data_IF_734950093030
#
_entry.id   IF_734950093030
#
_cell.length_a   1.000
_cell.length_b   1.000
_cell.length_c   1.000
_cell.angle_alpha   90.00
_cell.angle_beta   90.00
_cell.angle_gamma   90.00
#
_symmetry.space_group_name_H-M   'P 1'
#
loop_
_entity.id
_entity.type
_entity.pdbx_description
1 polymer ?
#
# COMPACT_ATOMS: atom_id res chain seq x y z
N UNK A 1 0.84 0.78 6.60
CA UNK A 1 1.65 0.63 5.32
C UNK A 1 2.10 -1.06 4.81
N UNK A 2 1.99 -1.75 4.18
CA UNK A 2 2.09 -2.92 3.98
C UNK A 2 3.38 -3.24 2.80
N UNK A 3 4.54 -3.55 2.82
CA UNK A 3 5.40 -4.21 2.34
C UNK A 3 6.03 -5.44 1.95
N UNK A 4 6.24 -5.81 0.99
CA UNK A 4 7.51 -7.12 1.47
C UNK A 4 8.95 -6.23 1.29
N UNK A 5 9.89 -7.05 1.59
CA UNK A 5 11.53 -6.42 0.86
C UNK A 5 11.64 -6.30 -0.45
N UNK A 6 12.25 -5.62 -0.67
CA UNK A 6 12.58 -5.58 -2.47
C UNK A 6 14.02 -6.41 -2.48
N UNK A 7 14.08 -7.72 -2.89
CA UNK A 7 15.01 -8.19 -3.57
C UNK A 7 16.04 -7.80 -4.03
N UNK A 8 17.58 -8.03 -4.04
CA UNK A 8 18.69 -7.47 -4.81
C UNK A 8 18.51 -7.34 -6.00
N UNK A 9 17.63 -8.41 -6.97
CA UNK A 9 18.00 -8.18 -8.01
C UNK A 9 16.59 -7.37 -8.70
N UNK A 10 16.12 -7.37 -7.78
CA UNK A 10 14.58 -5.82 -7.80
C UNK A 10 15.35 -5.05 -7.79
N UNK A 11 15.85 -4.21 -7.27
CA UNK A 11 16.85 -3.07 -6.65
C UNK A 11 17.02 -2.50 -7.26
N UNK A 12 16.73 -0.87 -7.25
CA UNK A 12 17.32 0.20 -8.52
C UNK A 12 18.44 0.68 -7.45
N UNK A 13 19.66 0.29 -7.47
CA UNK A 13 20.86 0.90 -6.97
C UNK A 13 21.21 2.30 -7.63
N UNK A 14 20.45 3.18 -8.16
CA UNK A 14 20.61 4.64 -8.71
C UNK A 14 19.50 5.38 -7.79
N UNK A 15 20.36 6.21 -7.20
CA UNK A 15 19.38 7.14 -6.08
C UNK A 15 17.98 8.08 -7.15
N UNK A 16 17.13 7.71 -6.65
CA UNK A 16 15.78 8.29 -7.20
C UNK A 16 15.95 9.77 -6.28
N UNK A 17 15.14 11.16 -6.84
CA UNK A 17 15.14 12.07 -6.37
C UNK A 17 13.24 11.71 -5.61
N UNK A 18 12.82 10.88 -5.82
CA UNK A 18 11.24 10.95 -4.94
C UNK A 18 11.71 9.97 -3.97
N UNK A 19 11.01 10.43 -3.13
CA UNK A 19 11.17 10.00 -1.66
C UNK A 19 10.44 8.55 -1.30
N UNK A 20 11.06 7.82 -0.47
CA UNK A 20 10.46 6.25 -0.55
C UNK A 20 9.02 6.47 0.03
N UNK A 21 7.82 5.16 -0.25
CA UNK A 21 6.66 5.93 -0.08
C UNK A 21 6.17 6.11 1.96
N UNK A 22 6.92 5.65 2.51
CA UNK A 22 6.87 6.05 4.29
C UNK A 22 7.14 7.25 4.50
N UNK A 23 8.31 7.78 4.21
CA UNK A 23 8.58 9.16 4.18
C UNK A 23 7.94 10.02 3.17
N UNK A 24 7.27 10.15 2.30
CA UNK A 24 6.23 10.90 1.54
C UNK A 24 5.17 11.09 1.80
N UNK A 25 3.86 9.99 2.77
CA UNK A 25 3.37 10.13 3.56
C UNK A 25 3.56 10.98 4.86
N UNK A 26 5.28 10.28 5.44
CA UNK A 26 5.25 11.62 6.72
C UNK A 26 5.28 13.28 5.93
N UNK A 27 5.53 13.38 5.12
CA UNK A 27 6.27 14.97 4.44
C UNK A 27 4.67 15.63 3.92
N UNK A 28 3.54 14.55 3.70
CA UNK A 28 2.14 15.34 3.62
C UNK A 28 1.55 15.62 5.02
N UNK A 29 2.06 15.48 6.27
CA UNK A 29 1.65 15.59 7.57
C UNK A 29 0.52 14.18 8.65
N UNK A 30 0.64 12.94 7.41
CA UNK A 30 0.43 11.86 7.97
C UNK A 30 1.36 10.88 9.09
N UNK A 31 0.94 9.99 10.07
CA UNK A 31 1.31 9.87 10.81
C UNK A 31 1.53 7.89 10.61
N UNK A 32 2.70 7.45 10.08
CA UNK A 32 2.57 6.34 9.54
C UNK A 32 3.63 5.42 9.90
N UNK A 33 3.16 3.75 9.77
CA UNK A 33 3.63 3.01 10.55
C UNK A 33 3.69 1.77 9.03
N UNK A 34 4.80 1.40 8.94
CA UNK A 34 5.20 0.16 8.27
C UNK A 34 5.10 -1.46 8.67
N UNK A 35 4.87 -2.26 7.64
CA UNK A 35 4.39 -3.46 7.96
C UNK A 35 5.36 -4.54 7.07
N UNK A 36 6.36 -4.56 7.35
CA UNK A 36 7.16 -5.42 6.40
C UNK A 36 6.76 -7.11 6.21
N UNK A 37 6.01 -7.69 5.22
CA UNK A 37 5.55 -8.63 5.38
C UNK A 37 7.12 -9.93 4.87
N UNK A 38 7.70 -10.47 5.87
CA UNK A 38 8.30 -11.54 5.80
C UNK A 38 8.12 -13.06 6.44
N UNK A 39 9.06 -13.79 6.71
CA UNK A 39 8.69 -15.40 6.89
C UNK A 39 8.59 -15.40 8.55
N UNK A 40 9.29 -14.49 9.38
CA UNK A 40 8.89 -13.91 10.37
C UNK A 40 7.88 -13.69 11.39
N UNK A 41 6.49 -12.88 10.04
CA UNK A 41 5.12 -12.16 10.46
C UNK A 41 4.14 -13.55 10.61
N UNK A 42 4.14 -13.90 12.21
CA UNK A 42 3.19 -15.26 12.78
C UNK A 42 1.64 -14.46 12.17
N UNK A 43 1.12 -13.42 11.51
CA UNK A 43 0.18 -13.49 10.76
C UNK A 43 -0.06 -12.10 10.34
N UNK A 44 -0.75 -11.44 9.01
CA UNK A 44 -0.56 -10.44 9.07
C UNK A 44 -1.82 -9.33 10.08
N UNK A 45 -3.02 -10.03 10.56
CA UNK A 45 -3.65 -9.56 11.48
C UNK A 45 -2.92 -9.35 12.73
N UNK A 46 -1.75 -9.91 13.17
CA UNK A 46 -1.22 -9.62 14.41
C UNK A 46 -0.02 -8.32 14.10
N UNK A 47 0.09 -8.44 12.68
CA UNK A 47 1.23 -7.32 12.78
C UNK A 47 0.22 -5.97 12.04
N UNK A 48 -0.78 -5.51 11.90
CA UNK A 48 -1.93 -4.57 11.91
C UNK A 48 -2.76 -3.99 13.07
N UNK A 49 -2.93 -5.14 14.10
CA UNK A 49 -3.12 -5.25 15.33
C UNK A 49 -1.91 -4.28 16.12
N UNK A 50 -0.43 -4.66 15.61
CA UNK A 50 0.15 -3.93 16.62
C UNK A 50 0.86 -2.50 15.78
N UNK A 51 0.46 -2.31 14.66
CA UNK A 51 0.72 -0.85 13.62
C UNK A 51 -0.11 -0.54 14.52
N UNK A 52 -1.47 -0.24 14.62
CA UNK A 52 -2.55 0.21 15.01
C UNK A 52 -2.46 0.73 16.43
N UNK A 53 -2.11 -0.10 17.39
CA UNK A 53 -1.63 -0.44 18.65
C UNK A 53 -0.10 0.93 18.66
N UNK A 54 0.17 0.79 18.02
CA UNK A 54 1.75 1.81 17.60
C UNK A 54 1.08 2.99 17.47
N UNK A 55 0.52 3.46 16.59
CA UNK A 55 -0.27 4.49 15.71
C UNK A 55 -1.17 5.65 17.47
N UNK A 56 -1.81 4.29 17.50
CA UNK A 56 -2.80 4.99 18.58
C UNK A 56 -1.95 5.37 19.71
N UNK A 57 -0.90 5.15 20.31
CA UNK A 57 0.19 5.62 21.47
C UNK A 57 1.01 6.72 20.91
N UNK A 58 1.28 6.94 19.51
CA UNK A 58 1.67 8.31 19.10
C UNK A 58 1.28 9.28 19.63
N UNK A 59 1.67 10.24 19.88
CA UNK A 59 1.25 11.63 20.29
C UNK A 59 0.78 12.11 19.34
N UNK A 60 1.60 12.26 18.22
CA UNK A 60 1.28 13.34 16.55
C UNK A 60 -0.30 12.59 15.87
N UNK A 61 -0.34 11.39 16.96
CA UNK A 61 -1.60 10.98 15.89
C UNK A 61 -3.44 11.40 16.53
N UNK A 62 -3.66 11.99 15.95
CA UNK A 62 -4.73 12.75 16.64
C UNK A 62 -6.15 12.41 16.71
N UNK A 63 -6.16 11.40 15.23
CA UNK A 63 -7.44 10.45 14.61
C UNK A 63 -7.17 8.89 15.48
N UNK A 64 -7.64 8.29 16.25
CA UNK A 64 -6.92 7.03 16.97
C UNK A 64 -8.20 6.20 15.99
N UNK A 65 -9.09 6.53 15.51
CA UNK A 65 -10.06 5.05 15.33
C UNK A 65 -10.37 5.51 14.26
N UNK A 66 -9.40 6.13 13.03
CA UNK A 66 -9.55 6.46 11.84
C UNK A 66 -8.44 6.32 10.73
N UNK A 67 -8.16 5.22 10.14
CA UNK A 67 -7.25 4.37 9.87
C UNK A 67 -6.95 4.31 8.16
N UNK A 68 -5.61 4.71 7.20
CA UNK A 68 -5.90 4.29 6.08
C UNK A 68 -4.93 2.99 5.67
N UNK A 69 -5.30 2.05 4.85
CA UNK A 69 -3.85 1.04 4.48
C UNK A 69 -3.70 1.63 3.42
N UNK A 70 -2.15 1.28 3.08
CA UNK A 70 -1.54 1.19 2.14
C UNK A 70 -1.59 0.15 1.71
N UNK A 71 -1.17 -0.72 1.02
CA UNK A 71 -1.09 -2.21 0.76
C UNK A 71 -0.26 -2.71 -0.70
N UNK A 72 1.18 -2.68 -0.68
CA UNK A 72 2.27 -2.85 -2.49
C UNK A 72 2.26 -4.64 -2.32
N UNK A 73 2.11 -4.98 -3.30
CA UNK A 73 2.30 -6.43 -3.55
C UNK A 73 1.54 -7.45 -3.03
N UNK A 74 0.04 -6.82 -2.70
CA UNK A 74 -1.08 -7.94 -1.99
C UNK A 74 -1.00 -9.12 -2.21
N UNK A 75 -0.71 -10.00 -3.43
CA UNK A 75 -0.38 -11.15 -3.72
C UNK A 75 0.43 -11.91 -2.33
N UNK A 76 1.39 -10.98 -2.06
CA UNK A 76 2.33 -11.71 -0.69
C UNK A 76 1.40 -12.01 0.73
N UNK A 77 0.67 -11.25 0.68
CA UNK A 77 -0.57 -11.46 1.77
C UNK A 77 -1.79 -12.34 1.52
N UNK A 78 -1.76 -13.32 1.68
CA UNK A 78 -3.39 -14.06 1.07
C UNK A 78 -4.23 -13.97 1.87
N UNK A 79 -3.86 -13.94 2.84
CA UNK A 79 -4.50 -13.72 4.50
C UNK A 79 -5.29 -12.18 4.82
N UNK A 80 -4.78 -11.45 3.86
CA UNK A 80 -4.57 -9.92 4.39
C UNK A 80 -6.60 -9.42 4.09
N UNK A 81 -7.29 -9.55 3.11
CA UNK A 81 -8.66 -9.01 2.73
C UNK A 81 -9.77 -9.92 4.44
N UNK A 82 -9.61 -10.77 4.55
CA UNK A 82 -10.54 -11.20 5.62
C UNK A 82 -9.68 -10.69 7.77
N UNK A 83 -8.16 -10.57 7.54
CA UNK A 83 -8.29 -9.53 8.41
C UNK A 83 -8.03 -7.85 8.36
N UNK A 84 -8.38 -7.80 7.23
CA UNK A 84 -8.58 -6.10 6.90
C UNK A 84 -10.04 -6.18 7.28
N UNK A 85 -11.04 -6.59 7.06
CA UNK A 85 -12.82 -6.78 7.52
C UNK A 85 -12.64 -6.57 8.51
N UNK A 86 -12.05 -7.48 9.58
CA UNK A 86 -12.23 -7.64 11.15
C UNK A 86 -11.83 -6.43 11.63
N UNK A 87 -10.97 -5.83 11.39
CA UNK A 87 -10.24 -4.39 11.92
C UNK A 87 -11.42 -3.07 11.64
N UNK A 88 -12.18 -2.74 12.41
CA UNK A 88 -13.37 -1.92 12.24
C UNK A 88 -12.40 -0.18 12.18
N UNK A 89 -11.37 -0.19 12.76
CA UNK A 89 -9.97 1.02 12.56
C UNK A 89 -9.85 1.39 11.40
N UNK A 90 -9.59 0.65 10.63
CA UNK A 90 -9.04 0.72 8.85
C UNK A 90 -10.60 0.91 8.50
N UNK A 91 -10.40 2.04 7.80
CA UNK A 91 -11.58 3.25 7.14
C UNK A 91 -11.98 2.62 5.61
N UNK A 92 -10.63 2.94 5.01
CA UNK A 92 -9.87 2.70 3.41
C UNK A 92 -8.91 2.13 3.33
N UNK A 93 -9.07 1.63 2.04
CA UNK A 93 -7.83 0.64 1.75
C UNK A 93 -7.10 1.21 0.44
N UNK A 94 -6.39 1.20 0.16
CA UNK A 94 -5.31 2.02 -1.49
C UNK A 94 -4.54 0.61 -1.75
N UNK A 95 -4.82 -0.44 -2.73
CA UNK A 95 -3.89 -1.72 -3.13
C UNK A 95 -2.97 -1.36 -4.29
N UNK A 96 -1.73 -1.82 -4.84
CA UNK A 96 -0.94 -1.64 -5.64
C UNK A 96 -0.87 -3.49 -6.15
N UNK A 97 -1.39 -3.05 -7.31
CA UNK A 97 -2.23 -4.75 -7.17
C UNK A 97 -3.72 -5.14 -6.99
N UNK A 98 -4.09 -6.32 -7.36
CA UNK A 98 -5.58 -6.51 -6.91
C UNK A 98 -5.51 -7.76 -5.68
N UNK A 99 -5.95 -7.55 -4.89
CA UNK A 99 -6.36 -8.69 -3.72
C UNK A 99 -6.97 -9.50 -4.32
N UNK A 100 -6.92 -10.71 -3.53
CA UNK A 100 -7.34 -12.39 -3.89
C UNK A 100 -8.65 -12.17 -3.62
N UNK A 101 -9.83 -11.38 -2.77
CA UNK A 101 -10.76 -10.92 -2.46
C UNK A 101 -11.36 -9.73 -2.15
N UNK A 102 -12.00 -9.70 -2.63
CA UNK A 102 -13.46 -7.88 -2.29
C UNK A 102 -13.20 -7.65 -0.93
N UNK A 103 -12.70 -6.73 -0.41
CA UNK A 103 -12.92 -5.91 1.05
C UNK A 103 -14.07 -5.11 0.88
N UNK A 104 -14.68 -5.20 2.33
CA UNK A 104 -16.06 -4.58 2.31
C UNK A 104 -16.09 -3.03 2.62
N UNK A 105 -14.59 -2.63 2.94
CA UNK A 105 -14.59 -1.43 2.73
C UNK A 105 -14.27 -0.44 1.76
N UNK A 106 -14.23 0.72 1.19
CA UNK A 106 -13.86 1.78 0.60
C UNK A 106 -12.71 1.21 0.11
N UNK A 107 -12.23 1.25 -1.42
CA UNK A 107 -11.05 0.68 -1.52
C UNK A 107 -10.71 1.07 -3.57
N UNK A 108 -9.76 1.61 -3.13
CA UNK A 108 -9.10 2.12 -4.30
C UNK A 108 -7.37 1.08 -4.94
N UNK A 109 -7.49 0.92 -6.18
CA UNK A 109 -6.86 -0.22 -6.54
C UNK A 109 -5.99 0.21 -8.06
N UNK A 110 -4.49 0.37 -8.07
CA UNK A 110 -3.66 0.82 -9.35
C UNK A 110 -3.15 -0.49 -9.49
N UNK A 111 -3.42 -0.98 -10.37
CA UNK A 111 -2.87 -2.10 -11.84
C UNK A 111 -2.30 -1.98 -13.03
N UNK A 112 -1.22 -2.73 -12.83
CA UNK A 112 -0.12 -2.73 -13.80
C UNK A 112 -0.79 -3.55 -15.13
N UNK A 113 -1.87 -3.19 -15.79
CA UNK A 113 -2.86 -3.81 -17.05
C UNK A 113 -3.41 -3.30 -17.61
N UNK A 114 -3.90 -3.61 -18.53
CA UNK A 114 -4.71 -2.94 -19.83
C UNK A 114 -5.67 -3.31 -19.34
N UNK A 115 -6.89 -2.03 -19.58
CA UNK A 115 -8.33 -1.71 -19.39
C UNK A 115 -8.61 -0.43 -19.26
N UNK A 116 -9.99 0.00 -19.16
CA UNK A 116 -10.89 1.17 -18.98
C UNK A 116 -10.99 1.03 -17.06
N UNK A 117 -11.12 2.07 -16.43
CA UNK A 117 -11.49 2.63 -15.29
C UNK A 117 -12.95 1.75 -15.24
N UNK A 118 -13.09 1.36 -13.79
CA UNK A 118 -13.97 0.69 -13.70
C UNK A 118 -15.42 1.33 -13.28
N UNK A 119 -16.51 1.81 -13.42
CA UNK A 119 -18.07 1.91 -12.95
C UNK A 119 -18.51 1.95 -12.05
N UNK A 120 -18.29 0.85 -11.52
CA UNK A 120 -18.60 0.52 -10.32
C UNK A 120 -18.27 0.62 -8.71
N UNK A 121 -18.97 0.72 -8.09
CA UNK A 121 -18.22 0.99 -6.51
C UNK A 121 -16.34 0.86 -6.29
N UNK A 122 -15.94 0.43 -7.23
CA UNK A 122 -14.47 0.20 -7.03
C UNK A 122 -13.93 1.07 -7.83
N UNK A 123 -13.03 1.63 -7.10
CA UNK A 123 -12.01 3.25 -7.99
C UNK A 123 -11.01 2.42 -8.28
N UNK A 124 -10.83 1.76 -9.36
CA UNK A 124 -9.59 1.10 -10.25
C UNK A 124 -9.00 1.76 -11.27
N UNK A 125 -7.65 2.07 -11.03
CA UNK A 125 -6.88 2.87 -11.68
C UNK A 125 -5.87 1.99 -12.46
N UNK A 126 -6.06 1.72 -13.85
CA UNK A 126 -5.00 0.97 -14.70
C UNK A 126 -3.98 1.92 -15.53
N UNK A 127 -2.63 1.05 -15.35
CA UNK A 127 -1.62 1.50 -16.08
C UNK A 127 -1.37 0.68 -17.06
N UNK A 128 -1.77 0.71 -18.02
CA UNK A 128 -0.96 0.12 -19.54
C UNK A 128 0.60 -0.51 -19.48
N UNK A 129 0.99 1.06 -19.04
CA UNK A 129 2.68 1.03 -19.91
C UNK A 129 3.33 0.75 -18.44
N UNK A 130 3.28 0.11 -17.35
CA UNK A 130 4.11 0.01 -16.56
C UNK A 130 4.19 -1.65 -16.69
N UNK A 131 5.31 -1.86 -16.00
CA UNK A 131 5.43 -3.76 -16.19
C UNK A 131 4.82 -4.10 -14.92
N UNK A 132 4.74 -3.18 -14.01
CA UNK A 132 4.70 -4.23 -12.15
C UNK A 132 3.92 -2.93 -11.54
N UNK A 133 3.10 -3.07 -10.44
CA UNK A 133 2.31 -2.35 -9.82
C UNK A 133 3.65 -1.65 -8.94
N UNK A 134 4.55 -2.19 -9.07
CA UNK A 134 6.34 -1.64 -8.08
C UNK A 134 6.64 -0.17 -8.39
N UNK A 135 5.86 0.21 -9.86
CA UNK A 135 6.16 1.34 -10.18
C UNK A 135 6.03 2.66 -9.44
N UNK A 136 5.60 2.37 -8.53
CA UNK A 136 5.00 3.73 -7.41
C UNK A 136 6.16 3.38 -6.60
N UNK A 137 6.80 2.61 -6.51
CA UNK A 137 8.56 2.69 -4.89
C UNK A 137 9.75 2.58 -6.00
N UNK A 138 10.51 4.31 -5.82
CA UNK A 138 11.82 4.83 -6.03
C UNK A 138 12.52 3.46 -6.00
N UNK A 139 12.93 2.52 -4.87
CA UNK A 139 13.84 1.83 -4.51
C UNK A 139 13.56 0.51 -5.98
N UNK A 140 12.75 0.36 -6.52
CA UNK A 140 12.24 -0.79 -7.36
C UNK A 140 12.80 -0.48 -9.00
N UNK A 141 13.50 -1.36 -9.62
CA UNK A 141 13.86 -1.36 -10.84
C UNK A 141 12.45 -1.42 -12.19
N UNK A 142 11.72 -1.28 -11.57
CA UNK A 142 10.29 -1.07 -12.33
C UNK A 142 9.47 0.66 -12.21
N UNK A 143 10.49 1.49 -11.38
CA UNK A 143 9.72 2.35 -10.97
C UNK A 143 9.39 3.36 -12.24
N UNK A 144 8.49 4.33 -12.00
CA UNK A 144 8.11 4.97 -12.99
C UNK A 144 7.77 6.96 -12.42
N UNK A 145 8.67 7.88 -12.30
CA UNK A 145 8.20 8.73 -11.55
C UNK A 145 6.70 9.37 -12.29
N UNK A 146 6.64 9.68 -13.85
CA UNK A 146 5.67 9.79 -14.01
C UNK A 146 4.05 9.29 -13.69
N UNK A 147 3.96 7.54 -13.71
CA UNK A 147 2.86 6.76 -13.35
C UNK A 147 2.85 7.13 -12.05
N UNK A 148 3.68 7.46 -10.92
CA UNK A 148 3.68 7.09 -9.42
C UNK A 148 3.32 8.72 -9.11
N UNK A 149 3.67 10.08 -9.93
CA UNK A 149 3.12 11.43 -9.69
C UNK A 149 1.53 11.45 -10.13
N UNK A 150 0.89 10.69 -11.07
CA UNK A 150 -0.32 10.46 -11.48
C UNK A 150 -0.94 9.67 -10.33
N UNK A 151 -0.64 8.65 -10.04
CA UNK A 151 -1.13 7.79 -9.14
C UNK A 151 -1.37 8.53 -7.93
N UNK A 152 0.00 9.67 -7.44
CA UNK A 152 -0.21 9.87 -5.82
C UNK A 152 -1.34 11.19 -5.80
N UNK A 153 -2.12 11.62 -7.16
CA UNK A 153 -2.77 12.95 -7.46
C UNK A 153 -4.18 12.12 -7.26
N UNK A 154 -4.43 10.68 -7.16
CA UNK A 154 -5.76 10.08 -7.73
C UNK A 154 -6.24 9.54 -6.12
#
# INVERSE_FOLDING_TARGET
MIRSSVSPDQRNWEKKLDAEPLQKWVEEGFVTVEIEVSENLQSIENGLCQALAALSRHEKCNEKSCYGLIVYSPSLAPDLTPAINNINEIKAIVSYGALLERSQKPHLYYLAESGTKSTDNENVYRYPYVTSTSFILPTHKDFSSSAATVAHTR
#
